data_IF_548962392608
#
_entry.id   IF_548962392608
#
_cell.length_a   1.000
_cell.length_b   1.000
_cell.length_c   1.000
_cell.angle_alpha   90.00
_cell.angle_beta   90.00
_cell.angle_gamma   90.00
#
_symmetry.space_group_name_H-M   'P 1'
#
loop_
_entity.id
_entity.type
_entity.pdbx_description
1 polymer ?
#
# COMPACT_ATOMS: atom_id res chain seq x y z
N UNK A 1 54.29 53.97 -36.99
CA UNK A 1 52.53 53.93 -36.60
C UNK A 1 51.62 52.61 -36.16
N UNK A 2 51.24 52.59 -34.78
CA UNK A 2 51.19 51.75 -34.11
C UNK A 2 49.65 50.49 -34.72
N UNK A 3 49.72 49.16 -34.75
CA UNK A 3 48.95 48.74 -35.08
C UNK A 3 47.73 48.67 -33.60
N UNK A 4 47.15 49.52 -33.21
CA UNK A 4 46.25 49.25 -32.02
C UNK A 4 45.27 47.88 -32.93
N UNK A 5 45.64 46.84 -32.11
CA UNK A 5 44.41 45.77 -32.56
C UNK A 5 43.35 46.37 -31.54
N UNK A 6 42.66 47.30 -32.16
CA UNK A 6 41.05 46.97 -31.78
C UNK A 6 40.64 45.83 -31.49
N UNK A 7 40.79 45.31 -30.13
CA UNK A 7 39.90 44.08 -29.98
C UNK A 7 38.49 44.32 -29.75
N UNK A 8 38.03 43.33 -30.58
CA UNK A 8 36.37 43.92 -30.96
C UNK A 8 35.73 44.29 -29.57
N UNK A 9 34.87 45.20 -29.39
CA UNK A 9 34.17 45.18 -28.33
C UNK A 9 33.32 44.36 -27.86
N UNK A 10 32.79 43.72 -29.02
CA UNK A 10 31.95 42.17 -28.71
C UNK A 10 32.52 40.91 -28.35
N UNK A 11 33.79 40.89 -28.36
CA UNK A 11 34.67 39.92 -28.13
C UNK A 11 34.71 40.30 -26.69
N UNK A 12 35.17 41.13 -26.12
CA UNK A 12 35.41 41.84 -24.65
C UNK A 12 34.42 41.57 -24.47
N UNK A 13 33.26 42.21 -24.15
CA UNK A 13 31.93 42.02 -23.47
C UNK A 13 31.53 40.39 -23.36
N UNK A 14 31.45 39.33 -24.56
CA UNK A 14 31.23 37.61 -24.45
C UNK A 14 32.32 37.01 -23.55
N UNK A 15 33.53 37.29 -23.91
CA UNK A 15 34.68 37.12 -22.68
C UNK A 15 34.45 37.29 -20.89
N UNK A 16 33.77 38.41 -21.09
CA UNK A 16 33.78 39.26 -19.95
C UNK A 16 32.41 38.37 -19.19
N UNK A 17 31.59 38.52 -19.60
CA UNK A 17 30.34 37.79 -19.84
C UNK A 17 30.88 35.96 -19.31
N UNK A 18 31.36 34.96 -19.93
CA UNK A 18 31.70 33.96 -19.92
C UNK A 18 32.56 33.77 -18.81
N UNK A 19 33.47 34.90 -18.03
CA UNK A 19 33.83 34.80 -16.94
C UNK A 19 32.53 34.91 -16.01
N UNK A 20 31.96 36.03 -16.22
CA UNK A 20 30.98 35.99 -15.17
C UNK A 20 30.38 34.55 -14.70
N UNK A 21 29.39 34.10 -16.01
CA UNK A 21 28.77 32.95 -16.18
C UNK A 21 29.38 31.60 -16.68
N UNK A 22 30.44 30.65 -16.30
CA UNK A 22 31.23 29.89 -16.86
C UNK A 22 30.45 29.28 -18.20
N UNK A 23 28.88 28.97 -17.85
CA UNK A 23 27.86 28.35 -18.62
C UNK A 23 27.74 28.65 -19.46
N UNK A 24 28.16 30.00 -20.02
CA UNK A 24 27.66 30.86 -21.23
C UNK A 24 29.05 30.02 -22.51
N UNK A 25 27.80 29.54 -23.45
CA UNK A 25 28.53 28.76 -24.68
C UNK A 25 28.47 29.92 -25.68
N UNK A 26 30.31 30.41 -26.54
CA UNK A 26 30.15 31.56 -27.62
C UNK A 26 30.30 30.19 -28.62
N UNK A 27 29.69 30.77 -29.71
CA UNK A 27 30.22 29.90 -30.78
C UNK A 27 30.19 30.64 -32.12
N UNK A 28 31.37 30.43 -32.40
CA UNK A 28 32.63 30.84 -33.31
C UNK A 28 32.36 30.03 -35.29
N UNK A 29 31.12 30.16 -34.77
CA UNK A 29 31.45 28.85 -36.59
C UNK A 29 30.81 29.92 -37.72
N UNK A 30 31.59 30.67 -38.20
CA UNK A 30 31.46 30.93 -39.73
C UNK A 30 30.43 32.20 -39.94
N UNK A 31 29.30 31.38 -40.19
CA UNK A 31 27.64 32.36 -40.62
C UNK A 31 27.37 32.61 -38.90
N UNK A 32 27.71 32.38 -38.13
CA UNK A 32 26.77 32.60 -36.53
C UNK A 32 28.02 33.22 -35.32
N UNK A 33 28.72 34.09 -36.02
CA UNK A 33 29.87 35.01 -34.90
C UNK A 33 29.46 35.97 -34.47
N UNK A 34 30.09 35.71 -33.18
CA UNK A 34 29.50 36.95 -31.63
C UNK A 34 27.91 36.18 -31.52
N UNK A 35 27.63 34.66 -31.66
CA UNK A 35 26.49 34.30 -31.10
C UNK A 35 26.45 33.72 -29.99
N UNK A 36 26.33 33.90 -28.70
CA UNK A 36 26.07 33.16 -27.62
C UNK A 36 25.24 32.47 -26.92
N UNK A 37 25.15 31.34 -26.15
CA UNK A 37 23.90 30.53 -25.46
C UNK A 37 24.18 30.62 -23.71
N UNK A 38 23.50 31.27 -23.09
CA UNK A 38 22.91 31.18 -21.96
C UNK A 38 21.56 30.22 -21.31
N UNK A 39 21.43 29.83 -20.57
CA UNK A 39 20.87 28.95 -19.74
C UNK A 39 20.97 29.26 -18.23
N UNK A 40 19.88 30.26 -17.96
CA UNK A 40 19.15 30.99 -16.95
C UNK A 40 18.43 29.96 -15.93
N UNK A 41 19.09 29.81 -15.07
CA UNK A 41 18.27 29.07 -14.02
C UNK A 41 17.22 29.44 -13.31
N UNK A 42 15.97 28.93 -13.55
CA UNK A 42 14.45 29.73 -12.96
C UNK A 42 14.05 29.39 -11.76
N UNK A 43 14.98 29.99 -10.57
CA UNK A 43 14.23 29.80 -8.69
C UNK A 43 13.75 30.79 -8.44
N UNK A 44 12.39 31.43 -8.39
CA UNK A 44 11.72 32.45 -8.16
C UNK A 44 12.07 32.20 -6.32
N UNK A 45 12.00 33.30 -5.65
CA UNK A 45 11.83 33.66 -4.56
C UNK A 45 10.83 33.09 -3.34
N UNK A 46 10.16 32.86 -4.18
CA UNK A 46 8.51 32.01 -3.53
C UNK A 46 8.02 31.45 -4.85
N UNK A 47 7.82 30.19 -4.28
CA UNK A 47 6.91 29.14 -5.34
C UNK A 47 6.28 29.50 -5.87
N UNK A 48 6.26 29.77 -7.62
CA UNK A 48 5.30 30.28 -8.62
C UNK A 48 4.36 29.20 -8.64
N UNK A 49 3.26 30.30 -8.40
CA UNK A 49 1.57 29.46 -8.84
C UNK A 49 1.31 29.23 -10.47
N UNK A 50 0.96 27.90 -10.55
CA UNK A 50 0.66 28.16 -12.15
C UNK A 50 -0.45 26.73 -12.17
N UNK A 51 -1.00 27.76 -13.09
CA UNK A 51 -2.76 27.16 -13.58
C UNK A 51 -2.26 26.25 -13.94
N UNK A 52 -3.13 24.84 -14.44
CA UNK A 52 -3.38 23.91 -16.11
C UNK A 52 -4.73 23.80 -16.04
N UNK A 53 -4.92 23.82 -17.76
CA UNK A 53 -6.29 23.57 -18.15
C UNK A 53 -6.33 22.55 -18.72
N UNK A 54 -7.71 21.99 -19.10
CA UNK A 54 -8.52 22.34 -18.33
C UNK A 54 -9.35 22.03 -16.60
N UNK A 55 -8.51 21.56 -16.35
CA UNK A 55 -8.85 20.98 -14.34
C UNK A 55 -8.48 22.17 -14.05
N UNK A 56 -8.20 23.73 -14.07
CA UNK A 56 -8.06 24.81 -13.56
C UNK A 56 -7.30 24.44 -12.10
N UNK A 57 -6.15 23.17 -11.82
CA UNK A 57 -6.10 22.95 -10.68
C UNK A 57 -4.08 23.83 -10.26
N UNK A 58 -4.22 24.70 -9.39
CA UNK A 58 -2.97 25.57 -9.32
C UNK A 58 -2.01 24.48 -8.32
N UNK A 59 -0.76 24.35 -8.87
CA UNK A 59 0.13 23.96 -8.09
C UNK A 59 1.78 24.93 -8.23
N UNK A 60 2.52 25.20 -7.14
CA UNK A 60 3.16 25.76 -7.01
C UNK A 60 4.73 25.27 -7.16
N UNK A 61 5.70 25.92 -7.69
CA UNK A 61 7.08 25.29 -8.05
C UNK A 61 8.17 26.44 -7.74
N UNK A 62 8.68 25.69 -6.79
CA UNK A 62 9.79 25.79 -6.66
C UNK A 62 11.12 26.29 -7.62
N UNK A 63 11.57 25.52 -8.53
CA UNK A 63 12.03 25.06 -9.92
C UNK A 63 11.34 25.16 -10.93
N UNK A 64 12.20 25.68 -11.71
CA UNK A 64 11.49 25.43 -13.20
C UNK A 64 12.29 25.06 -14.60
N UNK A 65 12.38 24.44 -15.43
CA UNK A 65 13.19 24.65 -16.80
C UNK A 65 14.14 25.89 -16.61
N UNK A 66 15.40 26.30 -17.22
CA UNK A 66 15.82 26.55 -17.38
C UNK A 66 15.53 27.43 -18.61
N UNK A 67 15.42 28.89 -18.39
CA UNK A 67 15.86 29.87 -19.71
C UNK A 67 16.64 30.00 -20.75
N UNK A 68 16.66 29.36 -21.86
CA UNK A 68 18.06 29.48 -22.59
C UNK A 68 17.72 30.84 -23.75
N UNK A 69 18.52 31.36 -23.56
CA UNK A 69 18.64 32.37 -24.28
C UNK A 69 19.66 32.48 -25.16
N UNK A 70 19.17 33.04 -26.76
CA UNK A 70 20.83 33.02 -27.91
C UNK A 70 20.71 34.40 -27.87
N UNK A 71 21.59 34.99 -28.04
CA UNK A 71 22.18 36.48 -27.85
C UNK A 71 23.13 36.34 -29.26
N UNK A 72 22.57 37.55 -29.52
CA UNK A 72 23.53 38.18 -30.96
C UNK A 72 23.89 39.22 -31.06
N UNK A 73 25.49 39.98 -31.10
CA UNK A 73 25.89 40.72 -31.34
C UNK A 73 26.23 40.90 -32.85
N UNK A 74 24.75 41.88 -33.70
CA UNK A 74 25.62 42.48 -34.57
C UNK A 74 26.20 43.58 -34.81
N UNK A 75 26.41 43.92 -36.60
CA UNK A 75 27.53 44.55 -36.68
C UNK A 75 27.41 45.60 -36.70
N UNK A 76 28.11 46.21 -35.64
CA UNK A 76 27.57 47.70 -35.26
C UNK A 76 27.35 47.90 -33.52
N UNK A 77 27.41 46.94 -32.77
CA UNK A 77 26.98 46.47 -31.65
C UNK A 77 28.41 46.97 -30.95
N UNK A 78 28.90 47.73 -29.99
CA UNK A 78 27.52 48.01 -29.05
C UNK A 78 27.55 49.44 -29.29
N UNK A 79 28.11 50.41 -30.66
CA UNK A 79 27.77 51.66 -30.67
C UNK A 79 26.88 52.32 -31.46
N UNK A 80 26.72 51.45 -32.37
CA UNK A 80 25.63 52.08 -33.28
C UNK A 80 24.39 51.19 -33.49
N UNK A 81 24.07 50.20 -33.40
CA UNK A 81 23.28 48.96 -33.70
C UNK A 81 23.46 47.98 -31.93
N UNK A 82 21.85 48.30 -31.31
CA UNK A 82 21.41 47.23 -29.66
C UNK A 82 21.91 45.64 -30.36
N UNK A 83 21.83 45.03 -29.10
CA UNK A 83 21.82 43.35 -29.21
C UNK A 83 20.53 42.98 -29.73
N UNK A 84 20.63 41.48 -30.30
CA UNK A 84 19.76 41.00 -30.66
C UNK A 84 19.86 39.23 -30.00
N UNK A 85 18.20 39.10 -29.46
CA UNK A 85 18.05 37.92 -28.69
C UNK A 85 17.18 37.12 -29.57
N UNK A 86 18.07 36.50 -30.35
CA UNK A 86 17.01 35.80 -31.65
C UNK A 86 16.09 34.82 -31.08
N UNK A 87 16.01 34.04 -29.80
CA UNK A 87 15.50 32.49 -29.44
C UNK A 87 15.51 32.66 -27.87
N UNK A 88 14.08 32.92 -26.95
CA UNK A 88 14.21 32.50 -25.65
C UNK A 88 13.46 31.77 -25.86
N UNK A 89 13.68 30.36 -25.50
CA UNK A 89 13.20 28.93 -25.18
C UNK A 89 13.19 28.59 -23.69
N UNK A 90 12.20 27.38 -23.53
CA UNK A 90 11.79 26.79 -22.37
C UNK A 90 12.03 25.40 -22.93
N UNK A 91 12.87 24.26 -22.28
CA UNK A 91 12.31 22.92 -22.44
C UNK A 91 11.89 22.07 -21.40
N UNK A 92 9.98 21.80 -21.15
CA UNK A 92 9.46 22.12 -21.84
C UNK A 92 8.97 23.63 -22.03
N UNK A 93 8.47 24.16 -23.44
CA UNK A 93 8.09 25.20 -23.47
C UNK A 93 6.55 26.20 -22.82
N UNK A 94 7.29 26.39 -21.35
CA UNK A 94 6.15 26.71 -20.49
C UNK A 94 6.10 28.28 -20.54
N UNK A 95 7.25 28.61 -21.01
CA UNK A 95 6.91 30.27 -21.22
C UNK A 95 6.00 30.59 -22.31
N UNK A 96 5.23 31.45 -22.30
CA UNK A 96 4.09 32.13 -23.67
C UNK A 96 4.98 32.94 -24.72
N UNK A 97 4.72 32.97 -25.76
CA UNK A 97 5.36 33.70 -26.87
C UNK A 97 5.41 34.81 -26.57
N UNK A 98 4.49 35.24 -26.22
CA UNK A 98 4.06 36.99 -25.59
C UNK A 98 5.10 37.35 -24.40
N UNK A 99 5.65 36.85 -23.75
CA UNK A 99 6.54 36.66 -22.93
C UNK A 99 7.88 36.69 -23.26
N UNK A 100 8.03 35.70 -24.35
CA UNK A 100 9.23 35.13 -24.55
C UNK A 100 9.70 37.08 -25.65
N UNK A 101 8.69 37.42 -26.31
CA UNK A 101 9.04 38.30 -26.81
C UNK A 101 9.37 39.49 -26.24
N UNK A 102 8.47 39.77 -25.08
CA UNK A 102 8.74 40.97 -24.45
C UNK A 102 9.91 40.79 -23.69
N UNK A 103 10.16 39.79 -23.18
CA UNK A 103 11.36 39.68 -22.61
C UNK A 103 13.30 39.79 -23.57
N UNK A 104 12.53 39.49 -24.64
CA UNK A 104 13.76 40.48 -26.05
C UNK A 104 13.70 41.50 -26.40
N UNK A 105 12.61 41.75 -26.20
CA UNK A 105 12.60 43.58 -26.64
C UNK A 105 13.79 44.38 -25.39
N UNK A 106 13.21 43.79 -24.56
CA UNK A 106 14.12 44.64 -22.80
C UNK A 106 15.67 44.70 -23.20
N UNK A 107 16.12 43.83 -24.19
CA UNK A 107 17.97 43.75 -24.05
C UNK A 107 18.02 45.05 -24.82
N UNK A 108 17.18 46.06 -25.96
CA UNK A 108 17.04 46.69 -27.01
C UNK A 108 16.86 47.42 -26.37
N UNK A 109 15.54 47.57 -25.39
CA UNK A 109 15.34 49.36 -24.74
C UNK A 109 16.67 49.58 -23.83
N UNK A 110 17.01 48.49 -22.99
CA UNK A 110 18.10 48.61 -22.00
C UNK A 110 19.01 49.60 -22.75
N UNK A 111 19.62 48.89 -24.23
CA UNK A 111 20.44 49.77 -25.34
C UNK A 111 20.28 51.11 -25.39
N UNK A 112 19.25 51.14 -25.49
CA UNK A 112 18.35 52.66 -26.21
C UNK A 112 18.33 53.36 -24.83
N UNK A 113 18.07 52.89 -23.78
CA UNK A 113 18.38 53.72 -22.32
C UNK A 113 19.60 54.27 -21.76
N UNK A 114 20.82 53.42 -22.17
CA UNK A 114 21.98 53.50 -21.57
C UNK A 114 22.33 54.39 -22.62
N UNK A 115 22.16 54.94 -24.25
CA UNK A 115 22.14 55.34 -25.28
C UNK A 115 23.69 54.79 -26.13
N UNK A 116 23.66 53.91 -25.22
CA UNK A 116 24.36 52.85 -26.45
C UNK A 116 25.63 52.36 -25.60
N UNK A 117 26.41 50.88 -25.88
CA UNK A 117 27.59 50.73 -24.93
C UNK A 117 27.07 48.91 -24.83
N UNK A 118 27.81 48.35 -24.00
CA UNK A 118 27.71 47.12 -23.37
C UNK A 118 26.79 47.05 -22.74
N UNK A 119 25.57 46.31 -22.77
CA UNK A 119 24.73 46.18 -22.06
C UNK A 119 24.13 44.59 -21.53
N UNK A 120 24.95 43.89 -22.11
CA UNK A 120 24.31 41.84 -21.99
C UNK A 120 24.40 41.75 -20.37
N UNK A 121 25.33 42.16 -19.95
CA UNK A 121 25.54 41.85 -18.25
C UNK A 121 24.17 42.63 -18.01
N UNK A 122 23.78 43.69 -17.79
CA UNK A 122 22.90 44.50 -17.05
C UNK A 122 21.52 43.53 -17.49
N UNK A 123 21.60 43.54 -19.03
CA UNK A 123 20.18 42.94 -19.69
C UNK A 123 20.00 41.09 -18.56
N UNK A 124 21.03 40.67 -18.44
CA UNK A 124 21.15 39.17 -18.26
C UNK A 124 20.60 39.24 -16.70
N UNK A 125 21.44 40.38 -15.77
CA UNK A 125 21.13 40.79 -14.08
C UNK A 125 19.08 41.14 -14.12
N UNK A 126 18.80 42.64 -15.15
CA UNK A 126 17.85 42.43 -14.91
C UNK A 126 16.50 41.15 -15.39
N UNK A 127 16.98 40.29 -16.46
CA UNK A 127 15.99 39.01 -16.32
C UNK A 127 16.22 38.28 -14.84
N UNK A 128 17.47 37.79 -14.05
CA UNK A 128 17.39 37.16 -13.06
C UNK A 128 16.59 38.11 -11.93
N UNK A 129 17.02 39.22 -11.97
CA UNK A 129 16.42 40.15 -10.90
C UNK A 129 14.25 39.48 -10.92
N UNK A 130 13.99 39.99 -12.39
CA UNK A 130 12.45 39.33 -12.33
C UNK A 130 12.50 38.07 -12.12
N UNK A 131 13.25 37.03 -12.87
CA UNK A 131 13.03 35.94 -12.32
C UNK A 131 12.79 35.52 -10.93
N UNK A 132 13.83 36.12 -10.08
CA UNK A 132 13.49 36.22 -8.71
C UNK A 132 12.50 36.43 -8.22
N UNK A 133 12.18 37.98 -8.51
CA UNK A 133 10.74 38.46 -7.88
C UNK A 133 9.46 38.01 -8.82
N UNK A 134 9.41 37.39 -9.35
CA UNK A 134 9.06 36.20 -10.32
C UNK A 134 7.51 37.42 -11.02
N UNK A 135 8.26 38.76 -11.46
CA UNK A 135 7.82 39.90 -12.29
C UNK A 135 7.39 39.61 -13.48
N UNK A 136 5.81 39.27 -13.91
CA UNK A 136 5.90 38.99 -15.05
C UNK A 136 5.01 37.52 -15.47
N UNK A 137 5.69 36.65 -14.69
CA UNK A 137 5.17 35.70 -14.52
C UNK A 137 4.26 35.07 -13.24
N UNK A 138 3.33 35.54 -12.38
CA UNK A 138 2.25 35.11 -11.41
C UNK A 138 1.29 34.58 -12.00
N UNK A 139 0.56 34.46 -13.26
CA UNK A 139 -0.53 34.29 -13.84
C UNK A 139 0.00 33.43 -15.05
N UNK A 140 0.86 32.46 -15.15
CA UNK A 140 1.07 31.09 -16.26
C UNK A 140 -0.28 30.01 -16.07
N UNK A 141 -1.13 29.99 -16.94
CA UNK A 141 -1.60 29.48 -17.59
C UNK A 141 -0.99 28.06 -18.74
N UNK A 142 -0.89 27.07 -18.00
CA UNK A 142 -0.60 25.75 -18.83
C UNK A 142 -1.45 25.17 -19.17
N UNK A 143 -1.06 23.76 -20.66
CA UNK A 143 -1.98 22.56 -20.74
C UNK A 143 -1.40 21.58 -19.81
N UNK A 144 -2.06 20.73 -19.27
CA UNK A 144 -2.56 19.96 -18.37
C UNK A 144 -1.19 18.92 -18.81
N UNK A 145 -0.77 18.67 -20.19
CA UNK A 145 0.06 17.42 -20.44
C UNK A 145 1.38 17.86 -19.92
N UNK A 146 1.83 19.00 -20.27
CA UNK A 146 3.25 19.79 -19.62
C UNK A 146 3.41 19.45 -17.86
N UNK A 147 2.22 19.24 -17.40
CA UNK A 147 2.08 19.02 -15.70
C UNK A 147 2.95 18.28 -15.03
N UNK A 148 3.24 17.30 -15.91
CA UNK A 148 3.92 15.84 -15.13
C UNK A 148 5.47 15.99 -15.23
N UNK A 149 6.00 16.46 -16.55
CA UNK A 149 7.14 17.24 -16.99
C UNK A 149 7.85 18.13 -15.81
N UNK A 150 6.78 19.11 -15.85
CA UNK A 150 7.54 20.23 -14.39
C UNK A 150 7.71 19.78 -12.92
N UNK A 151 6.11 18.72 -12.75
CA UNK A 151 6.59 18.30 -11.47
C UNK A 151 7.65 17.15 -11.18
N UNK A 152 8.01 16.54 -11.97
CA UNK A 152 9.25 15.55 -12.02
C UNK A 152 10.30 16.54 -12.53
N UNK A 153 10.55 17.36 -13.05
CA UNK A 153 11.96 18.33 -13.13
C UNK A 153 12.68 19.34 -11.57
N UNK A 154 11.34 19.69 -11.10
CA UNK A 154 11.19 20.54 -9.99
C UNK A 154 11.68 19.35 -9.02
N UNK A 155 11.07 18.36 -8.53
CA UNK A 155 11.42 17.43 -7.39
C UNK A 155 12.73 16.69 -7.85
N UNK A 156 13.39 16.29 -9.04
CA UNK A 156 14.83 16.21 -9.44
C UNK A 156 15.62 17.04 -8.96
N UNK A 157 15.13 18.48 -9.33
CA UNK A 157 16.51 19.53 -8.66
C UNK A 157 16.16 19.99 -7.34
N UNK A 158 15.04 19.92 -6.77
CA UNK A 158 14.46 19.76 -5.32
C UNK A 158 15.75 18.68 -4.39
N UNK A 159 15.55 17.09 -5.32
CA UNK A 159 16.89 16.17 -4.64
C UNK A 159 18.27 16.75 -5.00
N UNK A 160 18.50 16.53 -6.29
CA UNK A 160 19.79 16.97 -6.20
C UNK A 160 20.69 18.55 -5.44
N UNK A 161 19.70 19.56 -5.10
CA UNK A 161 20.47 20.56 -4.26
C UNK A 161 20.06 19.71 -2.66
N UNK A 162 19.41 19.02 -2.17
CA UNK A 162 19.48 18.10 -1.15
C UNK A 162 20.37 17.38 -0.94
N UNK A 163 20.99 16.73 -2.12
CA UNK A 163 21.66 15.76 -2.08
C UNK A 163 23.31 16.68 -1.93
N UNK A 164 23.36 17.55 -2.14
CA UNK A 164 24.54 18.28 -1.95
C UNK A 164 24.83 18.48 -0.55
N UNK A 165 23.75 19.58 -0.12
CA UNK A 165 23.50 19.64 1.68
C UNK A 165 23.84 18.82 2.44
N UNK A 166 24.27 19.43 3.04
CA UNK A 166 24.65 18.65 4.85
C UNK A 166 23.38 19.01 5.68
N UNK A 167 23.26 17.60 6.32
CA UNK A 167 22.36 16.99 7.02
C UNK A 167 23.02 16.68 8.71
N UNK A 168 22.72 17.07 9.80
CA UNK A 168 23.14 16.59 10.85
C UNK A 168 21.72 15.69 11.77
N UNK A 169 22.05 14.31 11.62
CA UNK A 169 21.38 13.76 12.02
C UNK A 169 20.69 13.90 13.98
N UNK A 170 19.62 13.59 13.61
CA UNK A 170 19.63 14.05 15.34
C UNK A 170 19.46 12.38 16.06
N UNK A 171 19.68 11.48 15.67
CA UNK A 171 19.85 9.84 15.90
C UNK A 171 21.18 9.51 16.49
N UNK A 172 22.26 9.59 14.91
CA UNK A 172 23.20 8.95 15.64
C UNK A 172 24.47 10.62 15.94
N UNK A 173 23.62 11.50 15.69
CA UNK A 173 24.21 12.85 16.05
C UNK A 173 26.27 12.99 14.90
N UNK A 174 25.42 12.32 13.88
CA UNK A 174 26.69 12.67 12.83
C UNK A 174 26.13 13.56 11.68
N UNK A 175 27.08 14.66 10.81
CA UNK A 175 27.25 15.04 9.59
C UNK A 175 26.73 13.89 8.56
N UNK A 176 25.94 13.80 8.07
CA UNK A 176 25.97 13.00 6.69
C UNK A 176 25.51 14.18 5.28
N UNK A 177 25.81 13.78 4.60
CA UNK A 177 25.34 14.30 3.02
C UNK A 177 24.06 14.14 2.81
N UNK A 178 23.06 15.12 2.21
CA UNK A 178 21.82 14.57 1.85
C UNK A 178 21.60 13.54 1.01
N UNK A 179 22.29 13.00 0.00
CA UNK A 179 22.08 12.01 -0.69
C UNK A 179 22.44 10.57 0.32
N UNK A 180 22.99 10.65 1.35
CA UNK A 180 23.04 9.63 2.54
C UNK A 180 21.29 9.52 4.02
N UNK A 181 20.80 10.75 3.17
CA UNK A 181 19.73 11.59 4.11
C UNK A 181 18.68 11.03 3.25
N UNK A 182 17.31 11.10 3.88
CA UNK A 182 16.04 10.59 3.68
C UNK A 182 15.25 12.09 4.32
N UNK A 183 14.24 12.80 3.80
CA UNK A 183 13.50 13.82 4.16
C UNK A 183 12.16 13.22 4.38
N UNK A 184 11.51 13.55 5.54
CA UNK A 184 10.33 12.51 5.45
C UNK A 184 9.12 13.38 4.51
N UNK A 185 8.11 13.11 4.04
CA UNK A 185 7.06 14.24 3.50
C UNK A 185 6.17 14.71 4.31
N UNK A 186 5.81 14.02 5.46
CA UNK A 186 4.84 14.58 5.77
C UNK A 186 5.42 15.36 6.69
N UNK A 187 6.31 15.49 7.12
CA UNK A 187 7.01 16.45 8.21
C UNK A 187 8.49 17.15 8.08
N UNK A 188 9.12 16.76 7.27
CA UNK A 188 10.15 17.52 6.43
C UNK A 188 11.19 17.18 7.83
N UNK A 189 11.11 16.69 8.67
CA UNK A 189 12.68 16.28 8.89
C UNK A 189 13.52 15.08 8.16
N UNK A 190 14.70 14.87 8.90
CA UNK A 190 15.81 14.36 8.20
C UNK A 190 16.77 13.59 8.72
N UNK A 191 16.83 12.47 8.49
CA UNK A 191 17.44 11.19 9.18
C UNK A 191 18.23 10.44 8.20
N UNK A 192 19.87 9.86 8.45
CA UNK A 192 20.62 9.55 7.76
C UNK A 192 19.41 8.06 7.58
N UNK A 193 19.79 7.45 6.51
CA UNK A 193 19.51 6.25 6.00
C UNK A 193 19.20 5.46 6.68
N UNK A 194 20.90 4.74 7.28
CA UNK A 194 21.21 3.72 7.93
C UNK A 194 19.96 3.68 9.40
N UNK A 195 19.93 4.98 10.26
CA UNK A 195 18.87 5.25 11.29
C UNK A 195 17.64 4.71 11.20
N UNK A 196 17.05 5.46 10.42
CA UNK A 196 15.84 4.82 9.48
C UNK A 196 15.51 3.88 9.30
N UNK A 197 16.53 2.73 8.17
CA UNK A 197 16.67 1.11 8.24
C UNK A 197 16.61 0.68 9.75
N UNK A 198 17.52 0.87 10.23
CA UNK A 198 17.86 0.19 11.24
C UNK A 198 16.08 0.16 12.54
N UNK A 199 15.94 1.50 12.80
CA UNK A 199 15.19 1.62 13.31
C UNK A 199 13.69 0.73 12.61
N UNK A 200 13.54 1.33 11.55
CA UNK A 200 12.17 0.28 11.14
C UNK A 200 11.97 -1.00 11.21
N UNK A 201 13.60 -1.22 11.02
CA UNK A 201 13.37 -3.04 10.60
C UNK A 201 13.27 -3.48 12.55
N UNK A 202 13.95 -2.84 13.58
CA UNK A 202 13.39 -2.99 15.11
C UNK A 202 12.00 -3.48 14.83
N UNK A 203 11.35 -2.12 14.50
CA UNK A 203 9.85 -2.00 15.34
C UNK A 203 9.24 -3.26 14.27
N UNK A 204 9.28 -3.30 12.62
CA UNK A 204 8.85 -4.58 12.57
C UNK A 204 9.43 -5.93 12.63
N UNK A 205 10.08 -6.48 13.15
CA UNK A 205 10.84 -7.51 13.55
C UNK A 205 10.29 -7.71 15.18
N UNK A 206 10.42 -6.72 16.34
CA UNK A 206 9.17 -6.54 17.33
C UNK A 206 7.85 -6.76 17.41
N UNK A 207 7.09 -6.62 16.09
CA UNK A 207 5.92 -6.25 15.83
C UNK A 207 5.10 -4.85 15.74
N UNK A 208 5.92 -4.00 16.37
CA UNK A 208 5.55 -2.61 16.96
C UNK A 208 5.88 -1.52 15.92
N UNK A 209 4.21 -1.84 15.31
CA UNK A 209 3.99 -1.44 13.73
C UNK A 209 3.33 -0.11 14.22
N UNK A 210 2.88 0.39 15.15
CA UNK A 210 2.74 1.99 15.56
C UNK A 210 3.84 2.82 15.79
N UNK A 211 4.97 2.31 16.13
CA UNK A 211 6.26 3.18 16.24
C UNK A 211 6.88 3.22 15.12
N UNK A 212 6.19 2.99 13.86
CA UNK A 212 6.84 3.03 12.34
C UNK A 212 5.89 4.43 11.64
N UNK A 213 6.85 5.25 12.48
CA UNK A 213 6.37 6.92 12.28
C UNK A 213 7.55 7.74 11.82
N UNK A 214 7.58 8.75 11.66
CA UNK A 214 8.77 9.82 12.48
C UNK A 214 9.45 9.71 13.60
N UNK A 215 10.70 9.53 13.84
CA UNK A 215 11.52 9.47 14.71
C UNK A 215 11.55 10.50 15.75
N UNK A 216 11.54 12.29 15.31
CA UNK A 216 11.43 13.40 15.88
C UNK A 216 10.60 13.10 16.94
N UNK A 217 11.32 13.65 18.08
CA UNK A 217 10.30 13.92 19.50
C UNK A 217 9.69 15.00 19.13
N UNK A 218 9.98 16.12 18.27
CA UNK A 218 9.42 17.47 18.18
C UNK A 218 8.48 17.04 17.06
N UNK A 219 8.16 15.85 16.95
CA UNK A 219 7.39 16.10 15.32
C UNK A 219 5.71 15.78 16.45
N UNK A 220 5.10 16.38 17.21
CA UNK A 220 4.35 16.59 18.71
C UNK A 220 3.11 17.66 17.54
N UNK A 221 2.41 16.69 17.08
CA UNK A 221 1.22 17.01 17.06
C UNK A 221 0.08 18.17 17.06
N UNK A 222 0.78 19.72 15.88
CA UNK A 222 -0.22 20.75 15.69
C UNK A 222 -0.93 20.24 14.22
N UNK A 223 -1.80 19.38 14.06
CA UNK A 223 -2.01 18.75 12.48
C UNK A 223 -2.39 17.54 12.38
N UNK A 224 -3.47 16.92 12.10
CA UNK A 224 -3.84 15.85 11.73
C UNK A 224 -2.97 14.83 11.02
N UNK A 225 -1.83 15.03 10.44
CA UNK A 225 -0.84 15.00 8.92
C UNK A 225 0.44 14.20 9.73
N UNK A 226 1.18 14.98 10.97
CA UNK A 226 2.31 14.87 11.53
C UNK A 226 2.22 13.59 12.91
N UNK A 227 1.71 13.00 12.65
CA UNK A 227 1.82 11.43 13.75
C UNK A 227 1.27 9.79 13.08
N UNK A 228 1.18 10.33 11.95
CA UNK A 228 0.73 9.51 10.68
C UNK A 228 1.78 8.23 10.85
N UNK A 229 1.29 6.82 10.68
CA UNK A 229 2.15 5.68 9.96
C UNK A 229 2.41 5.78 9.00
N UNK A 230 3.84 5.23 8.39
CA UNK A 230 4.38 5.59 7.38
C UNK A 230 3.82 4.30 6.23
N UNK A 231 3.31 4.86 5.47
CA UNK A 231 2.50 3.53 3.95
C UNK A 231 3.26 2.88 3.74
N UNK A 232 3.52 1.73 3.45
CA UNK A 232 4.46 0.78 2.42
C UNK A 232 5.55 1.56 1.51
N UNK A 233 4.38 2.29 0.73
CA UNK A 233 5.06 2.96 -0.38
C UNK A 233 6.21 4.30 0.43
N UNK A 234 5.79 4.69 0.85
CA UNK A 234 6.73 5.87 1.94
C UNK A 234 8.12 4.96 2.53
N UNK A 235 7.78 3.46 3.07
CA UNK A 235 9.27 3.05 3.73
C UNK A 235 9.75 2.02 2.55
N UNK A 236 9.23 2.04 1.06
CA UNK A 236 10.06 1.25 0.20
C UNK A 236 10.91 2.86 -0.87
N UNK A 237 10.85 3.75 -0.19
CA UNK A 237 11.44 4.68 -0.81
C UNK A 237 12.56 5.09 0.00
N UNK A 238 12.36 4.87 1.30
CA UNK A 238 13.76 5.00 2.50
C UNK A 238 13.87 3.53 2.23
N UNK A 239 15.07 2.86 1.56
CA UNK A 239 15.68 1.42 1.15
C UNK A 239 15.68 0.22 1.88
N UNK A 240 14.27 -0.10 2.45
CA UNK A 240 13.66 -0.80 3.38
C UNK A 240 13.88 -2.37 2.68
N UNK A 241 14.56 -3.61 2.93
CA UNK A 241 14.40 -4.63 2.29
C UNK A 241 12.78 -5.22 2.36
N UNK A 242 12.05 -5.53 0.73
CA UNK A 242 10.81 -5.17 0.23
C UNK A 242 10.21 -6.82 1.34
N UNK A 243 11.02 -7.37 1.75
CA UNK A 243 10.00 -8.26 2.99
C UNK A 243 10.43 -7.96 4.13
N UNK A 244 10.83 -7.04 4.83
CA UNK A 244 10.29 -6.13 5.75
C UNK A 244 8.83 -5.21 5.87
N UNK A 245 8.85 -4.45 4.57
CA UNK A 245 8.04 -3.66 4.45
C UNK A 245 6.44 -4.33 3.78
N UNK A 246 6.75 -5.72 3.27
CA UNK A 246 5.56 -6.94 3.17
C UNK A 246 5.11 -7.33 4.51
N UNK A 247 6.23 -7.77 5.69
CA UNK A 247 5.71 -8.27 7.20
C UNK A 247 5.15 -7.14 7.44
N UNK A 248 5.48 -5.77 7.33
CA UNK A 248 4.83 -4.54 7.87
C UNK A 248 3.26 -4.80 7.48
N UNK A 249 3.66 -4.14 6.17
CA UNK A 249 1.66 -4.67 5.83
C UNK A 249 1.05 -5.36 6.44
N UNK A 250 1.46 -6.79 6.45
CA UNK A 250 0.96 -8.25 7.08
C UNK A 250 0.62 -7.44 8.42
N UNK A 251 1.44 -7.16 9.27
CA UNK A 251 1.45 -7.23 10.61
C UNK A 251 0.23 -5.47 10.91
N UNK A 252 0.22 -5.04 9.83
CA UNK A 252 -0.55 -3.36 10.38
C UNK A 252 -1.94 -4.09 10.17
N UNK A 253 -2.02 -4.83 9.13
CA UNK A 253 -3.59 -5.79 8.55
C UNK A 253 -4.04 -6.45 9.61
N UNK A 254 -3.02 -7.02 10.26
CA UNK A 254 -3.55 -8.30 11.22
C UNK A 254 -3.97 -7.21 12.54
N UNK A 255 -3.21 -6.46 13.01
CA UNK A 255 -3.42 -5.23 14.10
C UNK A 255 -4.62 -4.86 14.06
N UNK A 256 -5.08 -4.48 12.97
CA UNK A 256 -6.50 -3.91 12.62
C UNK A 256 -7.54 -4.86 12.43
N UNK A 257 -7.15 -6.16 12.45
CA UNK A 257 -8.53 -7.21 12.11
C UNK A 257 -8.47 -7.82 13.18
N UNK A 258 -7.58 -7.68 14.29
CA UNK A 258 -7.54 -8.28 15.64
C UNK A 258 -8.32 -7.11 16.91
N UNK A 259 -8.33 -5.45 16.46
CA UNK A 259 -8.96 -4.13 16.81
C UNK A 259 -10.60 -4.52 16.43
N UNK A 260 -10.68 -4.94 15.54
CA UNK A 260 -12.25 -4.58 14.68
C UNK A 260 -13.12 -6.21 15.39
N UNK A 261 -14.15 -5.90 16.47
CA UNK A 261 -15.05 -7.04 16.97
C UNK A 261 -15.83 -7.46 15.89
N UNK A 262 -15.66 -7.40 14.83
CA UNK A 262 -16.73 -7.90 13.67
C UNK A 262 -16.14 -8.76 12.88
N UNK A 263 -14.50 -9.25 13.47
CA UNK A 263 -13.55 -10.06 12.89
C UNK A 263 -14.00 -11.30 13.40
N UNK A 264 -13.75 -12.56 12.58
CA UNK A 264 -14.31 -13.79 13.18
C UNK A 264 -13.17 -15.02 12.43
N UNK A 265 -12.25 -15.72 13.50
CA UNK A 265 -10.96 -16.56 12.91
C UNK A 265 -11.49 -17.75 12.66
N UNK A 266 -10.68 -18.66 11.69
CA UNK A 266 -11.13 -19.64 11.50
C UNK A 266 -11.24 -21.08 12.53
N UNK A 267 -11.44 -21.89 13.00
CA UNK A 267 -11.67 -22.74 14.01
C UNK A 267 -10.82 -23.84 13.94
N UNK A 268 -10.15 -24.30 12.64
CA UNK A 268 -9.24 -24.61 12.33
C UNK A 268 -7.71 -24.60 13.03
N UNK A 269 -7.23 -25.38 14.17
CA UNK A 269 -5.92 -25.43 14.98
C UNK A 269 -4.74 -24.69 13.85
N UNK A 270 -5.15 -25.59 12.55
CA UNK A 270 -3.75 -25.48 11.95
C UNK A 270 -3.53 -24.15 11.24
N UNK A 271 -4.66 -23.43 11.35
CA UNK A 271 -4.94 -22.19 10.10
C UNK A 271 -5.20 -20.93 11.33
N UNK A 272 -6.30 -20.86 11.72
CA UNK A 272 -6.85 -19.78 12.40
C UNK A 272 -6.59 -18.02 11.70
N UNK A 273 -6.78 -18.54 10.58
CA UNK A 273 -6.73 -17.36 9.10
C UNK A 273 -8.06 -16.42 9.74
N UNK A 274 -8.09 -15.37 9.07
CA UNK A 274 -9.33 -14.13 9.16
C UNK A 274 -10.25 -14.77 7.97
N UNK A 275 -11.39 -14.43 8.81
CA UNK A 275 -12.56 -14.49 7.40
C UNK A 275 -12.25 -13.47 6.24
N UNK A 276 -13.37 -13.74 4.76
CA UNK A 276 -12.68 -13.36 3.99
C UNK A 276 -13.83 -11.73 4.37
N UNK A 277 -13.66 -10.77 3.98
CA UNK A 277 -13.85 -9.52 4.39
C UNK A 277 -13.44 -8.15 3.46
N UNK A 278 -14.35 -7.37 2.45
CA UNK A 278 -14.31 -6.32 1.44
C UNK A 278 -13.75 -5.05 2.72
N UNK A 279 -13.63 -5.36 4.07
CA UNK A 279 -13.02 -4.28 5.07
C UNK A 279 -11.88 -3.94 4.73
N UNK A 280 -11.22 -5.37 4.78
CA UNK A 280 -9.66 -5.33 5.03
C UNK A 280 -9.04 -6.55 3.91
N UNK A 281 -8.80 -6.03 2.61
CA UNK A 281 -8.63 -6.76 1.62
C UNK A 281 -7.38 -7.46 1.74
N UNK A 282 -7.02 -8.72 0.78
CA UNK A 282 -5.82 -9.48 0.76
C UNK A 282 -4.36 -8.77 0.30
N UNK A 283 -3.48 -8.33 0.76
CA UNK A 283 -2.40 -7.66 0.86
C UNK A 283 -2.13 -8.60 -0.64
N UNK A 284 -1.78 -7.86 -1.83
CA UNK A 284 -1.38 -8.59 -2.93
C UNK A 284 -0.10 -7.93 -3.39
N UNK A 285 0.09 -7.06 -3.36
CA UNK A 285 1.08 -6.26 -3.80
C UNK A 285 1.58 -4.49 -2.34
N UNK A 286 2.42 -4.81 -1.99
CA UNK A 286 2.93 -3.87 -0.96
C UNK A 286 2.74 -2.10 -1.71
N UNK A 287 3.64 -2.66 -3.03
CA UNK A 287 3.58 -1.45 -3.83
C UNK A 287 2.70 -0.43 -4.67
N UNK A 288 1.21 -1.17 -4.33
CA UNK A 288 0.04 -0.18 -4.55
C UNK A 288 -0.87 0.21 -3.34
N UNK A 289 0.08 -0.09 -2.38
CA UNK A 289 -0.09 0.45 -0.84
C UNK A 289 -0.17 2.01 -1.31
N UNK A 290 -1.20 3.15 -1.19
CA UNK A 290 -1.27 4.09 -0.65
C UNK A 290 -2.05 4.69 0.25
N UNK A 291 -1.40 5.17 1.01
CA UNK A 291 -2.50 5.66 2.25
C UNK A 291 -3.51 6.12 2.16
N UNK A 292 -4.55 5.67 1.11
CA UNK A 292 -6.00 6.28 1.39
C UNK A 292 -6.65 5.49 1.98
N UNK A 293 -6.46 4.93 2.41
CA UNK A 293 -7.42 4.67 3.80
C UNK A 293 -7.33 5.43 5.40
N UNK A 294 -7.69 6.79 4.99
CA UNK A 294 -8.35 7.71 5.87
C UNK A 294 -9.67 6.60 6.08
N UNK A 295 -10.46 6.25 6.91
CA UNK A 295 -11.18 5.84 7.81
C UNK A 295 -12.52 6.20 6.75
N UNK A 296 -13.31 5.30 5.89
CA UNK A 296 -14.30 5.58 5.49
C UNK A 296 -15.56 5.92 6.34
N UNK A 297 -15.87 7.55 6.57
CA UNK A 297 -16.50 8.44 7.32
C UNK A 297 -17.97 8.36 7.06
N UNK A 298 -18.79 7.17 7.01
CA UNK A 298 -20.04 6.91 7.23
C UNK A 298 -20.68 6.07 5.94
N UNK A 299 -20.34 4.95 5.97
CA UNK A 299 -21.43 3.92 5.44
C UNK A 299 -21.96 3.86 6.51
N UNK A 300 -23.42 3.04 5.94
CA UNK A 300 -24.54 2.78 6.88
C UNK A 300 -24.47 2.17 7.60
N UNK A 301 -24.17 2.01 9.43
CA UNK A 301 -24.29 0.58 10.00
C UNK A 301 -26.22 0.20 9.60
N UNK A 302 -26.09 -1.15 9.08
CA UNK A 302 -27.02 -1.58 9.13
C UNK A 302 -27.19 -2.55 10.58
N UNK A 303 -28.25 -2.09 11.47
CA UNK A 303 -28.18 -2.16 12.52
C UNK A 303 -28.71 -3.53 13.34
N UNK A 304 -27.57 -3.63 14.08
CA UNK A 304 -27.56 -5.14 14.84
C UNK A 304 -29.01 -5.75 15.32
N UNK A 305 -29.72 -6.51 15.46
CA UNK A 305 -31.11 -6.66 15.72
C UNK A 305 -30.77 -6.58 17.20
N UNK A 306 -31.24 -5.97 17.74
CA UNK A 306 -31.40 -5.72 19.56
C UNK A 306 -32.27 -6.60 19.57
N UNK A 307 -31.87 -7.93 20.94
CA UNK A 307 -32.91 -8.35 21.58
C UNK A 307 -32.99 -7.60 22.27
N UNK A 308 -34.41 -7.23 22.57
CA UNK A 308 -34.92 -6.64 23.75
C UNK A 308 -35.57 -7.84 24.81
N UNK A 309 -34.69 -8.20 26.08
CA UNK A 309 -35.36 -9.11 27.10
C UNK A 309 -36.52 -7.92 28.00
N UNK A 310 -37.59 -8.36 27.65
CA UNK A 310 -38.37 -7.67 28.92
C UNK A 310 -39.24 -8.85 29.94
N UNK A 311 -38.91 -8.69 31.04
CA UNK A 311 -39.13 -10.18 31.57
C UNK A 311 -40.68 -10.25 32.57
N UNK A 312 -41.37 -11.86 32.04
CA UNK A 312 -42.44 -11.70 32.53
C UNK A 312 -43.24 -12.50 31.76
N UNK A 313 -42.93 -13.65 31.52
CA UNK A 313 -44.92 -14.66 31.29
C UNK A 313 -44.01 -16.30 30.90
N UNK A 314 -44.85 -16.89 31.76
CA UNK A 314 -44.29 -18.34 31.67
C UNK A 314 -44.47 -19.21 29.88
N UNK A 315 -43.75 -20.24 30.06
CA UNK A 315 -43.99 -20.55 28.41
C UNK A 315 -44.69 -21.82 27.87
N UNK A 316 -45.30 -21.14 26.67
CA UNK A 316 -45.87 -22.08 25.56
C UNK A 316 -45.03 -22.14 24.60
N UNK A 317 -44.84 -23.42 24.03
CA UNK A 317 -43.60 -23.84 22.89
C UNK A 317 -44.13 -23.46 21.70
N UNK A 318 -43.68 -21.81 21.69
CA UNK A 318 -43.60 -21.46 20.03
C UNK A 318 -43.05 -21.64 18.99
N UNK A 319 -43.94 -22.58 18.23
CA UNK A 319 -42.81 -22.99 16.76
C UNK A 319 -41.89 -21.88 16.32
N UNK A 320 -40.89 -21.33 16.43
CA UNK A 320 -39.93 -21.15 15.48
C UNK A 320 -40.32 -20.64 13.98
N UNK A 321 -40.38 -19.84 13.59
CA UNK A 321 -40.39 -19.15 11.94
C UNK A 321 -39.57 -20.15 11.34
N UNK A 322 -39.65 -21.10 10.62
CA UNK A 322 -38.57 -21.68 9.75
C UNK A 322 -38.36 -20.21 8.76
N UNK A 323 -37.06 -19.99 8.24
CA UNK A 323 -36.03 -19.33 7.30
C UNK A 323 -36.16 -18.04 7.68
N UNK A 324 -35.37 -17.27 8.39
CA UNK A 324 -34.07 -15.96 8.04
C UNK A 324 -33.68 -16.56 6.70
N UNK A 325 -34.05 -15.31 5.28
CA UNK A 325 -33.51 -15.90 4.19
C UNK A 325 -32.34 -14.97 3.93
N UNK A 326 -31.21 -15.45 4.30
CA UNK A 326 -29.64 -15.16 4.44
C UNK A 326 -28.47 -15.97 4.70
N UNK A 327 -27.30 -15.57 4.32
CA UNK A 327 -26.26 -16.47 4.53
C UNK A 327 -25.49 -15.76 5.66
N UNK A 328 -26.28 -15.20 6.29
CA UNK A 328 -25.73 -14.15 7.21
C UNK A 328 -24.51 -15.03 8.62
N UNK A 329 -25.18 -16.17 8.68
CA UNK A 329 -24.35 -16.97 9.48
C UNK A 329 -22.82 -18.10 9.09
N UNK A 330 -23.05 -17.77 7.23
CA UNK A 330 -21.52 -18.10 7.05
C UNK A 330 -20.74 -17.12 6.97
N UNK A 331 -19.87 -17.40 7.50
CA UNK A 331 -17.63 -17.07 7.20
C UNK A 331 -17.22 -18.07 6.38
N UNK A 332 -16.43 -17.21 5.65
CA UNK A 332 -15.20 -17.96 4.32
C UNK A 332 -13.98 -17.81 5.02
N UNK A 333 -13.08 -18.55 5.37
CA UNK A 333 -11.13 -18.22 5.96
C UNK A 333 -10.70 -17.93 4.03
N UNK A 334 -9.84 -16.95 4.53
CA UNK A 334 -9.55 -16.31 3.23
C UNK A 334 -8.03 -17.35 2.71
N UNK A 335 -7.29 -17.82 4.04
CA UNK A 335 -6.41 -19.15 4.03
C UNK A 335 -6.41 -20.37 3.47
N UNK A 336 -7.40 -21.09 4.37
CA UNK A 336 -8.17 -22.48 3.57
C UNK A 336 -9.13 -22.59 3.40
N UNK A 337 -10.06 -21.32 3.11
CA UNK A 337 -11.16 -21.55 2.08
C UNK A 337 -11.73 -22.50 2.83
N UNK A 338 -11.92 -22.66 4.28
CA UNK A 338 -13.47 -23.36 4.76
C UNK A 338 -14.20 -22.56 5.29
N UNK A 339 -15.22 -23.15 4.49
CA UNK A 339 -16.71 -22.28 4.80
C UNK A 339 -17.26 -22.46 6.38
N UNK A 340 -17.56 -22.07 7.26
CA UNK A 340 -17.58 -22.21 8.43
C UNK A 340 -19.06 -21.08 8.90
N UNK A 341 -19.89 -21.93 9.98
CA UNK A 341 -20.89 -20.95 10.97
C UNK A 341 -20.42 -20.17 11.96
N UNK A 342 -20.46 -19.09 12.26
CA UNK A 342 -19.77 -17.84 13.09
C UNK A 342 -20.89 -18.19 14.38
N UNK A 343 -21.90 -18.98 14.59
CA UNK A 343 -22.20 -18.99 15.54
C UNK A 343 -21.82 -20.54 16.15
N UNK A 344 -21.79 -21.74 15.44
CA UNK A 344 -20.93 -23.26 16.40
C UNK A 344 -19.84 -23.25 15.96
N UNK A 345 -18.82 -22.47 14.96
CA UNK A 345 -17.70 -22.56 14.45
C UNK A 345 -17.47 -24.04 14.21
N UNK A 346 -18.42 -24.69 13.52
CA UNK A 346 -18.68 -25.98 12.64
C UNK A 346 -18.55 -25.74 11.23
N UNK A 347 -17.84 -26.74 10.32
CA UNK A 347 -18.29 -26.54 8.78
C UNK A 347 -19.81 -25.97 8.89
N UNK A 348 -19.87 -25.19 7.47
CA UNK A 348 -20.89 -24.40 7.00
C UNK A 348 -22.19 -25.73 7.18
N UNK A 349 -22.86 -25.48 7.36
CA UNK A 349 -24.85 -26.68 7.74
C UNK A 349 -26.10 -26.54 7.00
N UNK A 350 -26.25 -25.13 6.26
CA UNK A 350 -26.87 -24.65 5.66
C UNK A 350 -27.76 -23.36 6.93
N UNK A 351 -28.73 -23.07 6.14
CA UNK A 351 -29.53 -21.76 7.15
C UNK A 351 -30.71 -22.66 7.75
N UNK A 352 -31.12 -24.05 7.76
CA UNK A 352 -32.41 -24.11 7.77
C UNK A 352 -32.04 -25.37 8.94
N UNK A 353 -30.65 -25.55 9.29
CA UNK A 353 -30.01 -26.55 10.43
C UNK A 353 -29.94 -25.55 11.53
N UNK A 354 -30.78 -26.55 12.79
CA UNK A 354 -30.37 -26.25 13.77
C UNK A 354 -28.94 -25.87 14.15
N UNK A 355 -28.95 -24.69 14.89
CA UNK A 355 -27.31 -24.02 14.92
C UNK A 355 -27.57 -23.54 17.04
N UNK A 356 -27.00 -24.30 17.68
CA UNK A 356 -26.89 -24.10 19.14
C UNK A 356 -24.94 -23.43 19.31
N UNK A 357 -25.06 -22.25 20.05
CA UNK A 357 -23.62 -21.66 20.31
C UNK A 357 -22.92 -22.77 21.16
N UNK A 358 -21.90 -22.86 20.36
CA UNK A 358 -20.87 -24.40 21.18
C UNK A 358 -19.54 -22.81 22.23
N UNK A 359 -19.97 -22.70 23.37
CA UNK A 359 -19.24 -22.43 24.07
C UNK A 359 -18.15 -22.62 24.09
N UNK A 360 -16.90 -22.35 23.22
CA UNK A 360 -15.20 -23.05 22.78
C UNK A 360 -14.58 -23.36 24.21
N UNK A 361 -15.36 -22.74 25.67
CA UNK A 361 -14.59 -23.86 26.70
C UNK A 361 -15.54 -24.61 27.50
N UNK A 362 -17.09 -24.68 27.05
CA UNK A 362 -18.20 -25.51 28.35
C UNK A 362 -18.08 -26.95 27.57
N UNK A 363 -17.46 -27.95 27.12
CA UNK A 363 -17.21 -29.14 27.01
C UNK A 363 -17.25 -29.51 28.83
N UNK A 364 -18.06 -29.89 29.31
CA UNK A 364 -18.11 -30.52 30.83
C UNK A 364 -17.42 -32.06 30.58
N UNK A 365 -16.72 -32.72 31.47
CA UNK A 365 -15.83 -33.43 31.42
C UNK A 365 -16.92 -34.89 31.05
N UNK A 366 -17.98 -34.87 31.37
CA UNK A 366 -19.24 -35.71 31.46
C UNK A 366 -19.68 -35.36 29.50
N UNK A 367 -20.14 -34.26 28.58
CA UNK A 367 -19.94 -34.13 27.75
C UNK A 367 -19.07 -34.38 27.04
N UNK A 368 -17.44 -34.23 26.82
CA UNK A 368 -16.47 -35.23 26.55
C UNK A 368 -16.34 -36.28 26.75
N UNK A 369 -16.51 -37.12 27.56
CA UNK A 369 -17.15 -38.18 27.39
C UNK A 369 -17.83 -38.90 26.59
N UNK A 370 -19.30 -38.45 26.74
CA UNK A 370 -20.15 -38.55 25.60
C UNK A 370 -19.82 -38.15 24.16
N UNK A 371 -19.33 -37.29 24.15
CA UNK A 371 -18.87 -36.86 22.56
C UNK A 371 -17.55 -38.08 22.25
N UNK A 372 -16.90 -38.25 22.81
CA UNK A 372 -15.56 -39.42 22.91
C UNK A 372 -16.32 -40.95 22.89
N UNK A 373 -17.68 -40.95 23.30
CA UNK A 373 -18.30 -42.08 23.38
C UNK A 373 -18.90 -42.01 22.06
N UNK A 374 -19.91 -41.25 21.43
CA UNK A 374 -20.21 -41.10 20.37
C UNK A 374 -19.23 -41.07 18.92
N UNK A 375 -18.15 -40.29 19.09
CA UNK A 375 -16.82 -40.56 18.24
C UNK A 375 -16.58 -42.00 18.16
N UNK A 376 -16.39 -42.82 19.38
CA UNK A 376 -16.02 -44.00 19.22
C UNK A 376 -16.66 -45.28 18.53
N UNK A 377 -18.49 -44.82 18.46
CA UNK A 377 -19.47 -45.90 17.90
C UNK A 377 -20.30 -45.24 16.94
N UNK A 378 -19.92 -44.45 16.52
CA UNK A 378 -20.37 -44.28 15.46
C UNK A 378 -19.50 -43.62 13.95
N UNK A 379 -20.03 -43.53 12.68
CA UNK A 379 -19.89 -42.85 12.09
C UNK A 379 -20.21 -42.09 10.86
N UNK A 380 -20.01 -40.40 11.05
CA UNK A 380 -20.55 -39.72 10.35
C UNK A 380 -21.09 -39.77 8.98
N UNK A 381 -22.74 -39.54 8.69
CA UNK A 381 -23.36 -39.73 7.49
C UNK A 381 -22.72 -38.02 6.54
N UNK A 382 -21.99 -38.85 5.13
CA UNK A 382 -21.23 -37.60 3.87
C UNK A 382 -21.87 -36.24 4.13
N UNK A 383 -23.24 -36.47 3.63
CA UNK A 383 -24.45 -35.57 3.39
C UNK A 383 -24.97 -34.44 4.37
N UNK A 384 -24.84 -35.13 5.96
CA UNK A 384 -25.91 -34.28 6.62
C UNK A 384 -24.75 -34.68 8.41
N UNK A 385 -23.67 -35.40 8.32
CA UNK A 385 -23.12 -35.12 9.06
C UNK A 385 -23.71 -35.87 10.56
N UNK A 386 -24.62 -36.54 10.62
CA UNK A 386 -25.48 -36.80 11.64
C UNK A 386 -24.77 -38.05 11.97
N UNK A 387 -24.15 -38.46 13.18
CA UNK A 387 -23.42 -39.69 13.67
C UNK A 387 -24.55 -40.52 13.49
N UNK A 388 -24.11 -41.82 12.40
CA UNK A 388 -24.47 -43.39 12.57
C UNK A 388 -24.28 -44.12 12.95
N UNK A 389 -25.06 -44.96 13.85
CA UNK A 389 -24.69 -46.01 14.37
C UNK A 389 -24.88 -47.45 13.67
N UNK A 390 -23.84 -48.49 13.86
CA UNK A 390 -24.17 -50.01 13.18
C UNK A 390 -24.39 -50.71 14.51
N UNK A 391 -25.33 -51.58 14.15
CA UNK A 391 -26.63 -52.31 14.90
C UNK A 391 -26.10 -53.39 14.55
N UNK A 392 -26.45 -53.97 13.21
CA UNK A 392 -25.81 -55.16 12.97
C UNK A 392 -25.59 -55.01 10.84
N UNK A 393 -24.94 -56.16 10.44
CA UNK A 393 -24.97 -56.45 9.08
C UNK A 393 -23.85 -55.54 8.37
N UNK A 394 -24.22 -55.23 7.40
CA UNK A 394 -22.76 -54.88 6.00
C UNK A 394 -22.33 -53.56 6.36
N UNK A 395 -21.43 -53.38 5.83
CA UNK A 395 -21.18 -51.84 6.21
C UNK A 395 -21.47 -50.61 5.03
N UNK A 396 -22.75 -51.32 4.03
CA UNK A 396 -23.33 -50.34 3.53
C UNK A 396 -24.57 -49.77 3.90
N UNK A 397 -24.68 -48.54 4.90
CA UNK A 397 -25.70 -48.03 6.03
C UNK A 397 -26.48 -46.49 5.00
N UNK A 398 -27.63 -46.60 5.63
CA UNK A 398 -28.74 -45.60 4.83
C UNK A 398 -28.97 -44.91 5.84
N UNK A 399 -28.50 -43.21 6.18
CA UNK A 399 -28.87 -42.41 7.04
C UNK A 399 -30.40 -42.51 6.96
N UNK A 400 -30.61 -42.69 8.42
CA UNK A 400 -31.99 -42.36 8.74
C UNK A 400 -32.57 -40.96 8.56
N UNK A 401 -31.72 -39.70 8.63
CA UNK A 401 -32.23 -38.03 8.73
C UNK A 401 -32.25 -38.18 7.06
N UNK A 402 -31.32 -38.56 6.34
CA UNK A 402 -31.22 -37.44 4.76
C UNK A 402 -31.42 -38.65 3.59
N UNK A 403 -31.52 -40.10 3.94
CA UNK A 403 -31.96 -40.99 3.36
C UNK A 403 -30.44 -41.13 2.47
N UNK A 404 -29.28 -40.71 2.76
CA UNK A 404 -27.64 -40.87 1.88
C UNK A 404 -27.98 -42.42 2.25
N UNK A 405 -27.34 -43.55 0.89
CA UNK A 405 -26.47 -44.72 1.00
C UNK A 405 -24.94 -43.98 1.14
N UNK A 406 -24.03 -44.37 2.36
CA UNK A 406 -23.25 -44.27 2.51
C UNK A 406 -22.00 -45.64 3.31
N UNK A 407 -20.96 -45.85 3.25
CA UNK A 407 -20.05 -46.66 3.59
C UNK A 407 -19.62 -46.54 5.08
N UNK A 408 -20.07 -47.61 6.17
CA UNK A 408 -19.79 -47.22 7.14
C UNK A 408 -18.00 -46.77 7.99
N UNK A 409 -17.30 -47.50 6.81
CA UNK A 409 -15.64 -47.95 7.14
C UNK A 409 -14.86 -46.62 7.09
N UNK A 410 -15.20 -45.91 5.69
CA UNK A 410 -14.90 -44.55 5.17
C UNK A 410 -15.62 -43.23 4.95
N UNK A 411 -16.85 -43.61 5.48
CA UNK A 411 -17.95 -42.47 5.52
C UNK A 411 -18.05 -42.09 3.88
N UNK A 412 -17.81 -43.10 3.07
CA UNK A 412 -17.46 -42.30 1.85
C UNK A 412 -19.43 -42.53 1.48
N UNK A 413 -19.46 -41.81 0.11
CA UNK A 413 -21.17 -41.88 -0.41
C UNK A 413 -21.26 -43.02 -1.03
N UNK A 414 -22.51 -43.58 -1.21
CA UNK A 414 -22.86 -44.80 -1.97
C UNK A 414 -23.92 -44.77 -3.36
N UNK A 415 -23.54 -45.06 -4.58
CA UNK A 415 -24.70 -45.19 -5.50
C UNK A 415 -26.12 -45.69 -4.50
N UNK A 416 -27.19 -45.54 -4.73
CA UNK A 416 -28.21 -46.30 -4.61
C UNK A 416 -28.45 -47.37 -5.59
N UNK A 417 -28.42 -47.42 -6.70
CA UNK A 417 -28.10 -48.09 -7.42
C UNK A 417 -27.26 -49.58 -7.71
N UNK A 418 -26.18 -48.85 -6.86
CA UNK A 418 -25.00 -50.39 -7.12
C UNK A 418 -24.28 -49.93 -5.58
N UNK A 419 -24.56 -50.02 -4.26
CA UNK A 419 -23.77 -49.56 -3.48
C UNK A 419 -23.09 -50.33 -2.74
N UNK A 420 -22.63 -51.88 -3.71
CA UNK A 420 -21.78 -52.80 -2.74
C UNK A 420 -20.69 -52.66 -3.72
N UNK A 421 -20.38 -52.11 -5.21
CA UNK A 421 -19.65 -51.71 -5.85
C UNK A 421 -18.34 -51.26 -5.34
N UNK A 422 -18.67 -50.47 -4.04
CA UNK A 422 -17.39 -49.91 -3.61
C UNK A 422 -16.59 -50.81 -2.92
N UNK A 423 -17.34 -51.69 -2.18
CA UNK A 423 -16.45 -53.10 -1.80
C UNK A 423 -15.60 -54.05 -2.56
N UNK A 424 -16.42 -53.99 -3.77
CA UNK A 424 -15.42 -55.30 -4.88
C UNK A 424 -15.06 -54.31 -5.81
N UNK A 425 -14.67 -52.85 -5.47
CA UNK A 425 -13.16 -52.41 -6.52
C UNK A 425 -12.05 -52.14 -5.59
N UNK A 426 -10.90 -53.24 -6.42
CA UNK A 426 -9.74 -52.66 -5.76
C UNK A 426 -8.60 -51.54 -5.09
N UNK A 427 -9.44 -50.65 -5.89
CA UNK A 427 -8.68 -48.98 -5.88
C UNK A 427 -9.13 -48.69 -4.52
N UNK A 428 -10.42 -49.40 -3.73
CA UNK A 428 -10.75 -49.08 -2.21
C UNK A 428 -10.14 -49.43 -1.05
N UNK A 429 -8.60 -49.46 -1.51
CA UNK A 429 -7.74 -50.33 -0.46
C UNK A 429 -8.08 -50.66 1.12
N UNK A 430 -8.90 -49.66 1.40
CA UNK A 430 -9.32 -50.00 3.03
C UNK A 430 -10.53 -50.30 3.42
N UNK A 431 -11.54 -50.87 1.79
CA UNK A 431 -12.97 -51.38 2.03
C UNK A 431 -12.82 -52.38 1.13
N UNK A 432 -12.08 -52.89 0.39
CA UNK A 432 -12.09 -53.95 -0.28
C UNK A 432 -12.21 -55.12 0.27
N UNK A 433 -13.01 -55.75 -0.51
CA UNK A 433 -13.86 -57.28 0.67
C UNK A 433 -14.01 -56.95 2.09
N UNK A 434 -14.50 -55.97 2.45
CA UNK A 434 -14.45 -55.72 4.02
C UNK A 434 -16.06 -55.83 4.32
N UNK A 435 -16.92 -55.76 3.13
CA UNK A 435 -18.34 -55.32 3.73
C UNK A 435 -19.34 -55.73 4.44
N UNK A 436 -18.63 -57.24 5.24
CA UNK A 436 -19.36 -57.82 6.41
C UNK A 436 -18.45 -57.56 7.79
N UNK A 437 -17.11 -57.18 7.58
CA UNK A 437 -16.12 -56.37 8.79
C UNK A 437 -16.89 -55.98 9.37
N UNK A 438 -16.79 -56.22 10.81
CA UNK A 438 -17.93 -55.67 12.20
C UNK A 438 -19.07 -56.28 12.15
N UNK A 439 -19.80 -57.00 11.35
CA UNK A 439 -21.09 -57.46 11.22
C UNK A 439 -21.66 -57.44 12.10
N UNK A 440 -21.49 -57.66 13.50
CA UNK A 440 -21.31 -58.07 15.17
C UNK A 440 -22.25 -56.79 15.11
N UNK A 441 -21.58 -55.42 15.08
CA UNK A 441 -22.57 -54.40 15.42
C UNK A 441 -21.39 -53.63 16.46
N UNK A 442 -21.05 -52.42 16.56
CA UNK A 442 -20.47 -51.76 17.88
C UNK A 442 -20.86 -51.71 19.26
N UNK A 443 -21.96 -52.42 19.52
CA UNK A 443 -22.68 -52.86 20.93
C UNK A 443 -22.29 -53.88 22.03
N UNK A 444 -21.11 -54.43 21.43
CA UNK A 444 -20.30 -55.75 22.52
C UNK A 444 -19.02 -54.95 23.56
N UNK A 445 -19.28 -55.88 24.66
CA UNK A 445 -18.21 -55.02 25.78
C UNK A 445 -16.84 -55.43 25.40
N UNK A 446 -16.16 -55.75 24.11
CA UNK A 446 -15.19 -56.46 23.92
C UNK A 446 -14.07 -55.30 23.54
N UNK A 447 -14.28 -54.06 23.15
CA UNK A 447 -13.71 -53.35 22.67
C UNK A 447 -13.19 -52.29 23.72
N UNK A 448 -12.91 -52.58 24.96
CA UNK A 448 -12.44 -51.66 26.15
C UNK A 448 -11.08 -51.65 26.09
N UNK A 449 -10.14 -52.35 25.37
CA UNK A 449 -8.72 -52.50 25.18
C UNK A 449 -8.18 -50.86 24.36
N UNK A 450 -8.68 -50.25 23.13
CA UNK A 450 -8.43 -48.99 23.43
C UNK A 450 -7.90 -47.60 24.38
N UNK A 451 -9.34 -47.78 25.47
CA UNK A 451 -9.58 -46.70 26.45
C UNK A 451 -8.35 -47.03 27.25
N UNK A 452 -8.13 -48.41 27.82
CA UNK A 452 -7.30 -48.50 28.86
C UNK A 452 -5.82 -47.88 28.14
N UNK A 453 -5.61 -48.45 26.93
CA UNK A 453 -3.61 -47.57 25.69
C UNK A 453 -4.26 -46.01 26.61
N UNK A 454 -5.36 -45.49 26.00
CA UNK A 454 -5.36 -43.60 26.36
C UNK A 454 -5.06 -43.08 27.44
N UNK A 455 -5.75 -43.52 28.64
CA UNK A 455 -6.21 -43.64 29.73
C UNK A 455 -4.80 -43.70 30.38
N UNK A 456 -3.74 -44.91 30.16
CA UNK A 456 -2.54 -44.90 30.93
C UNK A 456 -1.66 -43.96 30.17
N UNK A 457 -1.87 -43.59 28.64
CA UNK A 457 -0.99 -42.64 28.39
C UNK A 457 -1.40 -40.96 28.40
N UNK A 458 -2.22 -40.92 28.86
CA UNK A 458 -2.31 -39.25 29.40
C UNK A 458 -2.47 -39.68 30.69
N UNK A 459 -1.82 -40.51 31.67
CA UNK A 459 -1.45 -40.42 33.15
C UNK A 459 -0.24 -39.95 32.99
N UNK A 460 0.30 -40.84 31.83
CA UNK A 460 1.76 -40.62 31.44
C UNK A 460 2.13 -39.12 31.23
N UNK A 461 1.68 -38.76 29.99
CA UNK A 461 1.70 -37.28 30.08
C UNK A 461 1.39 -36.11 31.03
N UNK A 462 0.94 -36.42 32.25
CA UNK A 462 0.34 -35.93 33.27
C UNK A 462 1.80 -35.96 34.41
N UNK A 463 2.93 -36.83 34.65
CA UNK A 463 3.20 -36.83 35.60
C UNK A 463 5.18 -36.79 34.34
N UNK A 464 4.80 -36.36 33.36
CA UNK A 464 6.14 -35.84 32.56
C UNK A 464 6.05 -33.97 32.73
N UNK A 465 5.08 -33.77 33.30
CA UNK A 465 5.05 -32.04 33.74
C UNK A 465 4.89 -31.58 34.82
#
# INVERSE_FOLDING_TARGET
MADFDTEDERTEELTTLQSIYPELVIHDNGDDAYTATLELPVAPAKPLPITFEPGQQIEHFAYLPPIRLELVLPVGYPAHAPPTVKHISTSPSWLSDDLQHRLADEAKLLWDDYGGGMVLFAYISSLQEKIESASGLTALTLPSSMRQELVEYSQRIQKVLFDKETFDCGVCLDPKKGSECYRMQCCGHVFCIACLQDYYNCCITEGEVGNVKCMSTECDGNGKKKNRLMSPKELLQIPIPRDQVERYAILRRKKKMEADQTMVYCPRKWCQGAMRTTKYPKITDVSLMDDAESEPEGEEEDPAPQVVIEPGSNPAPEKRKVGILGMDRLRVCEDCTLAFCVVCLASWHGDFARCERRDATQLTEQDQASLNFILAHTTSCPECNVPCEKNLGCNHITCRQCGAHFCYLCSAWLSPDSPYSHFGNPENVYCFQRLWEGAEGDGQPGDLEPAQFWDREALRIQQEQ
#
